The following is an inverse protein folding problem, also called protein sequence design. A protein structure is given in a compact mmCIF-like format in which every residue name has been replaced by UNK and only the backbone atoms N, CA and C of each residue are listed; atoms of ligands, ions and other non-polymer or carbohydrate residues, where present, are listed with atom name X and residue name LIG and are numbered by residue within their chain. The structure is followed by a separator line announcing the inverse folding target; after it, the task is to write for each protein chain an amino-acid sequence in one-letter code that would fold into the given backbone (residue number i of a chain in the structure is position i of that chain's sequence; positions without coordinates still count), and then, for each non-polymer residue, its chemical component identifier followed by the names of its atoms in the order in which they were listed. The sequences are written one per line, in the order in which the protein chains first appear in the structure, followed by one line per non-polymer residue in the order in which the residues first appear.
data_IF_668225338547
#
_entry.id   IF_668225338547
#
_cell.length_a   1.000
_cell.length_b   1.000
_cell.length_c   1.000
_cell.angle_alpha   90.00
_cell.angle_beta   90.00
_cell.angle_gamma   90.00
#
_symmetry.space_group_name_H-M   'P 1'
#
loop_
_entity.id
_entity.type
_entity.pdbx_description
1 polymer ?
#
# COMPACT_ATOMS: atom_id res chain seq x y z
N UNK A 1 2.11 -17.64 -7.33
CA UNK A 1 2.71 -16.71 -6.27
C UNK A 1 3.82 -16.36 -6.94
N UNK A 2 3.60 -15.07 -6.43
CA UNK A 2 4.98 -13.50 -6.84
C UNK A 2 5.52 -13.14 -5.99
N UNK A 3 5.26 -13.51 -4.89
CA UNK A 3 5.50 -12.85 -3.66
C UNK A 3 6.07 -13.73 -2.71
N UNK A 4 7.41 -14.02 -1.85
CA UNK A 4 8.01 -15.18 -1.16
C UNK A 4 8.10 -14.06 0.19
N UNK A 5 7.69 -14.10 1.62
CA UNK A 5 7.19 -13.77 2.88
C UNK A 5 8.41 -14.19 3.49
N UNK A 6 9.23 -13.42 4.51
CA UNK A 6 10.53 -14.02 5.24
C UNK A 6 10.54 -12.90 6.32
N UNK A 7 10.00 -14.09 7.30
CA UNK A 7 10.69 -12.92 8.98
C UNK A 7 11.73 -13.59 9.21
N UNK A 8 12.83 -13.16 9.49
CA UNK A 8 14.00 -13.64 9.89
C UNK A 8 14.36 -14.22 11.39
N UNK A 9 14.68 -15.39 11.73
CA UNK A 9 14.45 -15.46 13.04
C UNK A 9 15.21 -14.55 14.39
N UNK A 10 16.20 -13.73 13.72
CA UNK A 10 17.05 -12.91 14.39
C UNK A 10 16.36 -11.25 14.84
N UNK A 11 15.29 -11.26 14.37
CA UNK A 11 14.29 -10.26 13.87
C UNK A 11 12.88 -10.46 14.96
N UNK A 12 12.80 -9.35 15.13
CA UNK A 12 10.59 -9.49 15.74
C UNK A 12 10.09 -9.92 14.64
N UNK A 13 9.31 -10.82 14.89
CA UNK A 13 8.41 -10.87 13.94
C UNK A 13 6.86 -10.15 14.26
N UNK A 14 6.97 -8.98 13.21
CA UNK A 14 5.33 -8.12 13.30
C UNK A 14 3.74 -8.41 12.97
N UNK A 15 2.90 -8.14 13.36
CA UNK A 15 1.10 -8.30 13.07
C UNK A 15 1.18 -7.68 11.83
N UNK A 16 1.75 -6.85 11.69
CA UNK A 16 1.13 -6.01 10.56
C UNK A 16 1.97 -5.88 9.19
N UNK A 17 3.33 -6.30 8.97
CA UNK A 17 3.53 -6.28 7.87
C UNK A 17 4.86 -7.81 7.54
N UNK A 18 5.54 -7.85 6.73
CA UNK A 18 6.49 -8.73 6.92
C UNK A 18 7.87 -8.20 6.55
N UNK A 19 8.90 -8.65 7.35
CA UNK A 19 10.14 -7.95 7.38
C UNK A 19 10.72 -8.06 6.33
N UNK A 20 10.81 -8.73 5.13
CA UNK A 20 11.33 -9.28 4.10
C UNK A 20 10.08 -10.00 2.84
N UNK A 21 10.15 -9.19 1.87
CA UNK A 21 9.16 -9.86 0.46
C UNK A 21 10.44 -9.84 -0.22
N UNK A 22 10.01 -10.91 -1.30
CA UNK A 22 10.95 -10.85 -2.63
C UNK A 22 10.08 -11.38 -3.33
N UNK A 23 9.80 -10.23 -4.39
CA UNK A 23 8.78 -10.29 -5.69
C UNK A 23 9.59 -10.98 -6.73
N UNK A 24 9.27 -11.84 -6.96
CA UNK A 24 9.83 -13.22 -8.24
C UNK A 24 8.49 -12.79 -9.87
N UNK A 25 7.98 -12.28 -10.02
CA UNK A 25 7.11 -11.63 -11.15
C UNK A 25 8.03 -11.57 -12.03
N UNK A 26 7.28 -11.35 -13.53
CA UNK A 26 7.74 -10.58 -14.64
C UNK A 26 6.64 -9.55 -14.73
N UNK A 27 6.46 -8.93 -14.07
CA UNK A 27 5.54 -7.38 -13.81
C UNK A 27 5.51 -7.15 -12.23
N UNK A 28 6.26 -5.55 -12.79
CA UNK A 28 6.43 -4.61 -11.25
C UNK A 28 5.52 -3.73 -12.07
N UNK A 29 4.52 -3.26 -10.91
CA UNK A 29 3.68 -2.13 -10.85
C UNK A 29 3.84 -0.92 -9.95
N UNK A 30 4.55 0.41 -10.18
CA UNK A 30 4.97 1.05 -9.56
C UNK A 30 3.61 2.73 -9.24
N UNK A 31 2.97 2.37 -8.35
CA UNK A 31 1.92 3.13 -7.86
C UNK A 31 2.34 4.58 -7.02
N UNK A 32 2.15 5.60 -7.95
CA UNK A 32 2.44 6.90 -7.10
C UNK A 32 1.66 7.11 -6.02
N UNK A 33 2.14 8.35 -5.02
CA UNK A 33 1.58 8.40 -3.53
C UNK A 33 0.22 8.63 -3.67
N UNK A 34 -0.58 8.23 -3.06
CA UNK A 34 -1.97 7.85 -3.36
C UNK A 34 -2.59 9.42 -1.93
N UNK A 35 -2.91 10.60 -2.43
CA UNK A 35 -3.49 11.40 -0.92
C UNK A 35 -4.81 11.37 -0.80
N UNK A 36 -5.54 11.58 -0.24
CA UNK A 36 -6.37 11.86 0.49
C UNK A 36 -7.81 12.99 -0.09
N UNK A 37 -7.56 12.68 -1.44
CA UNK A 37 -8.32 13.95 -2.34
C UNK A 37 -9.14 12.68 -3.20
N UNK A 38 -10.61 13.46 -3.77
CA UNK A 38 -11.53 13.06 -4.11
C UNK A 38 -11.20 12.95 -5.70
N UNK A 39 -12.36 12.90 -6.84
CA UNK A 39 -12.07 12.60 -8.39
C UNK A 39 -11.43 14.15 -8.78
N UNK A 40 -12.11 15.74 -8.19
CA UNK A 40 -11.64 16.38 -8.42
C UNK A 40 -10.53 16.79 -8.37
N UNK A 41 -9.82 16.17 -7.10
CA UNK A 41 -8.22 17.29 -6.68
C UNK A 41 -8.43 17.69 -4.91
N UNK A 42 -9.63 17.52 -4.73
CA UNK A 42 -10.20 18.03 -3.17
C UNK A 42 -9.80 17.40 -1.74
N UNK A 43 -9.01 18.25 -1.08
CA UNK A 43 -8.79 17.69 0.82
C UNK A 43 -9.99 16.85 1.07
N UNK A 44 -10.04 15.88 1.21
CA UNK A 44 -11.24 15.21 2.15
C UNK A 44 -10.59 14.74 3.65
N UNK A 45 -11.43 15.01 4.70
CA UNK A 45 -11.26 14.51 6.09
C UNK A 45 -10.26 15.85 6.56
N UNK A 46 -10.09 16.90 6.37
CA UNK A 46 -9.65 18.25 6.96
C UNK A 46 -9.64 18.00 8.41
N UNK A 47 -8.22 17.78 8.97
CA UNK A 47 -8.49 17.61 10.07
C UNK A 47 -8.89 16.37 10.83
N UNK A 48 -9.02 15.52 10.28
CA UNK A 48 -9.36 13.88 10.69
C UNK A 48 -8.26 12.99 9.82
N UNK A 49 -7.14 12.67 10.52
CA UNK A 49 -6.17 11.79 10.05
C UNK A 49 -7.34 10.15 9.55
N UNK A 50 -8.32 9.83 10.17
CA UNK A 50 -8.80 8.20 10.23
C UNK A 50 -9.77 8.84 9.03
N UNK A 51 -10.17 9.83 8.60
CA UNK A 51 -10.60 9.68 7.11
C UNK A 51 -9.69 9.96 5.93
N UNK A 52 -8.41 10.68 6.26
CA UNK A 52 -7.95 11.16 4.95
C UNK A 52 -7.17 9.42 5.11
N UNK A 53 -6.37 8.52 6.25
CA UNK A 53 -6.30 7.23 5.79
C UNK A 53 -6.94 6.24 5.08
N UNK A 54 -8.26 6.42 5.53
CA UNK A 54 -8.94 5.60 4.69
C UNK A 54 -9.58 5.85 3.21
N UNK A 55 -9.02 6.88 2.64
CA UNK A 55 -9.30 7.80 1.76
C UNK A 55 -8.28 7.41 0.38
N UNK A 56 -6.95 7.37 1.19
CA UNK A 56 -5.76 7.45 0.82
C UNK A 56 -5.77 5.83 0.21
N UNK A 57 -6.12 4.89 1.38
CA UNK A 57 -6.01 3.44 1.35
C UNK A 57 -6.97 3.26 0.15
N UNK A 58 -8.40 3.55 -0.04
CA UNK A 58 -9.25 3.37 -1.05
C UNK A 58 -8.64 3.84 -2.67
N UNK A 59 -7.91 4.98 -2.81
CA UNK A 59 -7.76 5.58 -3.97
C UNK A 59 -6.30 4.45 -4.35
N UNK A 60 -5.57 3.97 -3.35
CA UNK A 60 -4.73 2.87 -3.87
C UNK A 60 -5.29 1.13 -4.11
N UNK A 61 -6.16 1.03 -3.43
CA UNK A 61 -6.84 -0.08 -3.84
C UNK A 61 -7.32 0.05 -5.71
N UNK A 62 -8.19 1.11 -5.31
CA UNK A 62 -8.95 1.59 -7.65
C UNK A 62 -7.23 1.84 -8.20
N UNK A 63 -5.77 2.16 -7.65
CA UNK A 63 -4.84 1.94 -8.27
C UNK A 63 -3.98 0.73 -9.11
N UNK A 64 -4.45 -0.34 -7.91
CA UNK A 64 -3.98 -1.48 -7.89
C UNK A 64 -5.31 -2.57 -8.94
N UNK A 65 -6.29 -2.31 -8.60
CA UNK A 65 -7.18 -2.40 -9.83
C UNK A 65 -7.46 -2.14 -11.43
N UNK A 66 -6.91 -1.18 -11.11
CA UNK A 66 -6.93 -0.61 -12.72
C UNK A 66 -5.70 -1.12 -13.33
N UNK A 67 -4.22 -1.55 -12.61
CA UNK A 67 -3.31 -2.09 -12.98
C UNK A 67 -3.79 -3.65 -12.98
N UNK A 68 -4.83 -4.44 -12.72
CA UNK A 68 -5.14 -6.02 -12.75
C UNK A 68 -4.51 -6.41 -11.46
N UNK A 69 -4.33 -5.62 -10.35
CA UNK A 69 -3.58 -6.04 -9.08
C UNK A 69 -4.18 -6.20 -8.25
N UNK A 70 -4.19 -6.65 -6.56
CA UNK A 70 -4.96 -7.04 -5.71
C UNK A 70 -4.00 -6.66 -4.55
N UNK A 71 -4.52 -6.20 -3.51
CA UNK A 71 -3.82 -5.83 -2.36
C UNK A 71 -2.71 -6.97 -1.73
N UNK A 72 -2.97 -8.43 -1.70
CA UNK A 72 -2.07 -9.57 -1.32
C UNK A 72 -0.62 -9.57 -2.22
N UNK A 73 -0.70 -8.84 -3.23
CA UNK A 73 0.36 -8.68 -4.69
C UNK A 73 1.36 -7.26 -4.22
N UNK A 74 0.65 -6.64 -2.92
CA UNK A 74 1.80 -5.31 -2.44
C UNK A 74 3.07 -6.06 -1.78
N UNK A 75 4.34 -5.99 -2.61
CA UNK A 75 5.37 -6.03 -2.11
C UNK A 75 5.97 -5.02 -1.11
N UNK A 76 5.37 -3.73 -0.94
CA UNK A 76 5.62 -2.74 -0.50
C UNK A 76 5.10 -1.56 -0.61
N UNK A 77 4.84 -1.10 1.06
CA UNK A 77 4.34 0.65 1.19
C UNK A 77 5.65 1.67 1.84
N UNK A 78 5.44 2.70 0.99
CA UNK A 78 6.05 3.50 1.53
C UNK A 78 5.14 4.77 2.13
N UNK A 79 4.75 4.77 3.70
CA UNK A 79 4.18 5.46 4.57
C UNK A 79 4.40 7.25 4.47
N UNK A 80 3.90 8.41 4.73
CA UNK A 80 4.40 9.52 4.76
C UNK A 80 3.12 10.22 5.45
N UNK A 81 3.34 10.81 7.03
CA UNK A 81 2.53 11.13 7.94
C UNK A 81 3.09 12.62 8.74
N UNK A 82 2.13 13.67 8.70
CA UNK A 82 2.61 15.18 9.16
C UNK A 82 1.76 15.41 10.51
#
# INVERSE_FOLDING_TARGET
MSLELINPADLPVPEMYTQVVIATGSKLVFISGQQPEDTNGKLVGHGDFAAQARLSFANLGRALSAAGARPDQVCKITIYIV
#
